data_IF_043675316737
#
_entry.id   IF_043675316737
#
_cell.length_a   1.000
_cell.length_b   1.000
_cell.length_c   1.000
_cell.angle_alpha   90.00
_cell.angle_beta   90.00
_cell.angle_gamma   90.00
#
_symmetry.space_group_name_H-M   'P 1'
#
loop_
_entity.id
_entity.type
_entity.pdbx_description
1 polymer ?
#
# COMPACT_ATOMS: atom_id res chain seq x y z
N UNK A 1 13.92 14.13 8.35
CA UNK A 1 12.90 14.98 8.66
C UNK A 1 12.72 15.34 6.94
N UNK A 2 11.86 13.87 6.04
CA UNK A 2 11.77 14.21 4.69
C UNK A 2 10.90 15.31 4.15
N UNK A 3 11.44 16.36 3.25
CA UNK A 3 10.07 16.96 2.76
C UNK A 3 9.72 16.63 1.91
N UNK A 4 9.95 15.99 1.32
CA UNK A 4 8.85 15.34 0.06
C UNK A 4 9.44 13.94 -0.09
N UNK A 5 8.61 12.57 -0.52
CA UNK A 5 8.78 11.38 -0.62
C UNK A 5 7.76 10.64 -0.85
N UNK A 6 8.46 8.92 -0.50
CA UNK A 6 7.45 8.05 -0.38
C UNK A 6 6.88 7.32 0.97
N UNK A 7 6.43 7.43 1.17
CA UNK A 7 5.28 6.44 2.34
C UNK A 7 4.98 5.61 2.58
N UNK A 8 4.73 4.45 2.80
CA UNK A 8 3.82 3.47 3.03
C UNK A 8 3.04 3.69 3.78
N UNK A 9 1.45 3.02 3.91
CA UNK A 9 0.34 2.71 4.84
C UNK A 9 0.20 1.32 4.73
N UNK A 10 0.32 0.45 5.43
CA UNK A 10 -0.26 -0.63 5.56
C UNK A 10 -2.19 -0.40 5.11
N UNK A 11 -2.76 -1.45 4.79
CA UNK A 11 -4.00 -1.31 4.23
C UNK A 11 -4.75 -2.71 4.73
N UNK A 12 -4.43 -3.89 4.54
CA UNK A 12 -5.25 -4.66 5.12
C UNK A 12 -3.83 -6.29 5.82
N UNK A 13 -4.50 -6.90 6.45
CA UNK A 13 -3.86 -8.05 6.84
C UNK A 13 -4.43 -9.13 6.69
N UNK A 14 -3.90 -10.21 6.17
CA UNK A 14 -5.06 -11.68 5.70
C UNK A 14 -3.97 -13.03 6.59
N UNK A 15 -4.41 -13.71 7.67
CA UNK A 15 -4.13 -14.74 7.64
C UNK A 15 -3.73 -15.82 6.72
N UNK A 16 -2.53 -16.88 6.63
CA UNK A 16 -2.43 -17.92 5.84
C UNK A 16 -1.57 -19.11 7.16
N UNK A 17 -2.77 -19.17 8.09
CA UNK A 17 -2.21 -20.54 9.53
C UNK A 17 -1.51 -21.71 8.44
N UNK A 18 -1.95 -22.49 7.64
CA UNK A 18 -1.78 -23.53 6.38
C UNK A 18 -0.37 -23.14 5.82
N UNK A 19 0.01 -22.48 5.53
CA UNK A 19 1.13 -22.09 4.42
C UNK A 19 2.09 -22.77 5.67
N UNK A 20 3.24 -23.41 4.72
CA UNK A 20 4.59 -23.89 4.88
C UNK A 20 5.70 -22.96 4.84
N UNK A 21 6.34 -22.66 5.42
CA UNK A 21 7.58 -21.96 5.41
C UNK A 21 8.86 -22.58 4.54
N UNK A 22 8.98 -21.97 3.81
CA UNK A 22 10.59 -22.57 2.65
C UNK A 22 11.35 -22.64 3.70
N UNK A 23 11.34 -21.42 4.46
CA UNK A 23 12.73 -21.10 5.09
C UNK A 23 13.03 -21.78 6.73
N UNK A 24 12.38 -22.15 7.33
CA UNK A 24 12.16 -22.41 8.79
C UNK A 24 11.17 -23.84 8.92
N UNK A 25 10.48 -24.64 8.22
CA UNK A 25 9.52 -25.48 7.58
C UNK A 25 8.44 -25.59 8.87
N UNK A 26 8.09 -24.30 9.26
CA UNK A 26 7.07 -23.71 10.32
C UNK A 26 5.73 -23.71 9.53
N UNK A 27 4.19 -23.47 10.21
CA UNK A 27 3.43 -23.34 9.60
C UNK A 27 3.02 -22.01 10.22
N UNK A 28 2.61 -20.98 9.13
CA UNK A 28 1.52 -20.04 9.71
C UNK A 28 2.35 -18.78 8.89
N UNK A 29 1.60 -17.86 8.76
CA UNK A 29 1.60 -16.44 8.60
C UNK A 29 0.81 -15.15 7.88
N UNK A 30 1.17 -14.15 7.57
CA UNK A 30 0.56 -13.48 7.33
C UNK A 30 0.79 -13.00 5.92
N UNK A 31 -0.13 -12.29 5.02
CA UNK A 31 -0.12 -11.76 3.80
C UNK A 31 -0.64 -10.07 3.96
N UNK A 32 0.20 -9.29 3.75
CA UNK A 32 -0.42 -7.89 4.03
C UNK A 32 0.05 -6.79 3.28
N UNK A 33 -1.17 -6.06 2.32
CA UNK A 33 -1.16 -4.97 1.29
C UNK A 33 -0.67 -3.90 1.93
N UNK A 34 -0.07 -3.01 1.31
CA UNK A 34 0.32 -1.40 1.72
C UNK A 34 0.23 -0.54 0.33
N UNK A 35 -0.44 0.49 0.67
CA UNK A 35 -0.51 1.60 -0.48
C UNK A 35 0.86 2.56 0.03
N UNK A 36 1.69 2.38 -0.96
CA UNK A 36 2.84 3.53 -1.17
C UNK A 36 1.90 4.81 -1.92
N UNK A 37 2.44 5.69 -1.42
CA UNK A 37 1.64 7.27 -1.54
C UNK A 37 2.94 8.35 -1.83
N UNK A 38 3.22 9.32 -2.80
CA UNK A 38 4.03 10.46 -2.70
C UNK A 38 3.09 11.59 -2.03
N UNK A 39 4.38 11.73 -0.90
CA UNK A 39 4.00 13.18 0.05
C UNK A 39 4.93 14.46 -0.46
N UNK A 40 4.42 15.51 0.17
CA UNK A 40 4.95 16.77 0.05
C UNK A 40 4.50 17.29 1.95
N UNK A 41 5.84 17.87 2.35
CA UNK A 41 5.80 18.33 3.56
C UNK A 41 4.33 17.66 4.34
N UNK A 42 4.61 15.96 4.52
CA UNK A 42 4.01 14.98 4.98
C UNK A 42 1.99 15.02 4.39
N UNK A 43 2.34 15.94 3.78
CA UNK A 43 0.80 16.23 2.56
C UNK A 43 0.78 14.81 1.63
N UNK A 44 -0.22 13.72 2.32
CA UNK A 44 -0.48 13.11 0.75
C UNK A 44 -0.83 13.80 -0.67
N UNK A 45 -0.08 13.36 -1.73
CA UNK A 45 -0.36 14.12 -2.80
C UNK A 45 -1.23 12.86 -3.94
N UNK A 46 -0.27 11.72 -4.46
CA UNK A 46 -1.23 11.25 -4.84
C UNK A 46 -0.80 9.63 -4.74
N UNK A 47 -1.33 8.54 -4.65
CA UNK A 47 -1.29 6.58 -4.71
C UNK A 47 -0.41 7.00 -5.88
N UNK A 48 1.05 5.70 -5.46
CA UNK A 48 1.60 5.75 -6.10
C UNK A 48 1.66 3.71 -6.90
N UNK A 49 1.47 3.38 -5.93
CA UNK A 49 1.49 1.78 -6.40
C UNK A 49 0.77 0.77 -4.79
N UNK A 50 0.65 0.31 -5.06
CA UNK A 50 0.13 -1.31 -3.80
C UNK A 50 0.98 -2.33 -4.14
N UNK A 51 1.90 -2.61 -2.73
CA UNK A 51 2.66 -3.34 -2.50
C UNK A 51 2.43 -4.98 -2.06
N UNK A 52 2.30 -6.01 -1.62
CA UNK A 52 2.22 -7.25 -1.18
C UNK A 52 3.59 -7.41 -0.31
N UNK A 53 3.03 -7.92 0.63
CA UNK A 53 4.37 -8.52 1.56
C UNK A 53 4.01 -9.86 2.11
N UNK A 54 4.39 -10.38 2.50
CA UNK A 54 4.04 -11.81 2.88
C UNK A 54 5.05 -12.32 4.52
N UNK A 55 4.76 -12.16 5.84
CA UNK A 55 5.62 -12.67 6.59
C UNK A 55 5.30 -14.04 7.30
N UNK A 56 6.14 -14.75 7.92
CA UNK A 56 6.30 -15.79 8.39
C UNK A 56 5.90 -15.72 10.05
N UNK A 57 5.08 -16.35 10.81
CA UNK A 57 4.76 -16.02 11.72
C UNK A 57 6.67 -16.18 12.96
N UNK A 58 6.59 -17.57 12.57
CA UNK A 58 7.93 -18.04 13.68
C UNK A 58 8.95 -17.41 13.17
N UNK A 59 9.81 -17.65 12.03
CA UNK A 59 11.11 -17.04 11.44
C UNK A 59 11.60 -15.39 11.25
N UNK A 60 9.67 -15.04 10.62
CA UNK A 60 9.59 -13.56 10.59
C UNK A 60 10.64 -13.13 9.22
N UNK A 61 10.47 -13.69 8.60
CA UNK A 61 11.24 -13.86 7.06
C UNK A 61 9.79 -12.89 6.36
N UNK A 62 10.51 -12.00 5.50
CA UNK A 62 9.41 -11.75 4.99
C UNK A 62 9.69 -11.53 3.44
N UNK A 63 8.81 -12.09 2.92
CA UNK A 63 8.84 -12.03 1.37
C UNK A 63 7.62 -11.07 0.46
N UNK A 64 8.64 -10.94 -0.07
CA UNK A 64 7.89 -9.77 -1.40
C UNK A 64 7.18 -10.85 -2.76
N UNK A 65 6.34 -9.95 -3.34
CA UNK A 65 5.51 -10.70 -4.56
C UNK A 65 6.23 -11.39 -5.77
N UNK A 66 7.78 -11.59 -5.84
CA UNK A 66 8.62 -12.13 -6.73
C UNK A 66 8.76 -13.48 -6.32
N UNK A 67 8.51 -13.70 -4.62
CA UNK A 67 9.25 -15.02 -4.10
C UNK A 67 7.92 -15.39 -3.49
N UNK A 68 6.61 -14.93 -3.53
CA UNK A 68 5.56 -15.60 -2.93
C UNK A 68 5.37 -17.21 -3.57
N UNK A 69 5.01 -18.16 -2.52
CA UNK A 69 4.35 -19.56 -2.85
C UNK A 69 3.51 -19.00 -3.80
N UNK A 70 2.48 -20.35 -3.96
CA UNK A 70 1.30 -19.83 -4.87
C UNK A 70 -0.13 -19.70 -4.36
N UNK A 71 -0.29 -20.11 -2.57
CA UNK A 71 -1.23 -19.88 -1.77
C UNK A 71 -0.78 -18.64 -1.33
N UNK A 72 0.43 -17.91 -1.18
CA UNK A 72 0.47 -16.11 -0.71
C UNK A 72 0.38 -15.52 -2.02
N UNK A 73 1.11 -15.91 -3.55
CA UNK A 73 0.04 -15.33 -4.56
C UNK A 73 -1.59 -15.05 -4.17
N UNK A 74 -2.22 -16.27 -4.33
CA UNK A 74 -3.85 -16.23 -4.32
C UNK A 74 -4.53 -15.73 -3.60
N UNK A 75 -3.75 -15.52 -2.07
CA UNK A 75 -4.51 -14.76 -0.85
C UNK A 75 -3.96 -13.32 -1.41
N UNK A 76 -2.79 -12.97 -1.52
CA UNK A 76 -2.65 -11.37 -2.52
C UNK A 76 -3.34 -10.82 -3.26
N UNK A 77 -3.54 -11.76 -4.37
CA UNK A 77 -4.52 -11.12 -5.89
C UNK A 77 -6.26 -10.89 -5.18
N UNK A 78 -6.57 -11.80 -3.86
CA UNK A 78 -8.13 -11.81 -3.40
C UNK A 78 -7.87 -10.28 -2.44
N UNK A 79 -6.69 -9.95 -1.22
CA UNK A 79 -6.54 -9.08 -0.73
C UNK A 79 -6.26 -7.36 -1.63
N UNK A 80 -6.12 -7.69 -2.86
CA UNK A 80 -5.83 -6.96 -3.39
C UNK A 80 -7.03 -6.36 -4.20
N UNK A 81 -8.21 -6.85 -4.63
CA UNK A 81 -9.52 -6.93 -5.26
C UNK A 81 -10.07 -6.20 -4.03
N UNK A 82 -10.26 -6.85 -2.95
CA UNK A 82 -11.03 -6.56 -2.11
C UNK A 82 -10.55 -4.88 -1.27
N UNK A 83 -9.06 -4.93 -1.30
CA UNK A 83 -8.89 -3.58 -0.45
C UNK A 83 -8.82 -2.41 -1.56
N UNK A 84 -9.50 -1.64 -1.02
CA UNK A 84 -9.53 -0.07 -2.40
C UNK A 84 -8.60 1.06 -1.75
N UNK A 85 -8.04 1.89 -2.47
CA UNK A 85 -7.00 2.82 -2.36
C UNK A 85 -7.61 3.84 -1.53
N UNK A 86 -7.24 4.06 -0.57
CA UNK A 86 -7.47 5.24 0.28
C UNK A 86 -7.44 6.65 -0.44
N UNK A 87 -8.69 7.38 -0.60
CA UNK A 87 -8.73 8.55 -1.27
C UNK A 87 -8.19 9.86 -0.52
N UNK A 88 -8.04 9.52 0.66
CA UNK A 88 -7.36 11.17 1.31
C UNK A 88 -5.81 10.88 1.22
N UNK A 89 -4.82 9.75 0.17
CA UNK A 89 -3.88 9.87 -0.63
C UNK A 89 -3.39 10.73 -1.40
N UNK A 90 -4.95 11.28 -2.26
CA UNK A 90 -5.01 12.62 -2.92
C UNK A 90 -5.48 13.80 -2.44
N UNK A 91 -5.59 14.70 -1.32
CA UNK A 91 -5.61 15.46 -0.66
C UNK A 91 -4.78 16.60 -1.38
N UNK A 92 -3.06 16.31 -1.77
CA UNK A 92 -2.72 17.32 -1.78
C UNK A 92 -3.16 17.54 -3.38
N UNK A 93 -3.54 16.87 -4.14
CA UNK A 93 -3.40 17.29 -5.84
C UNK A 93 -4.78 17.88 -6.00
N UNK A 94 -5.94 17.00 -5.00
CA UNK A 94 -7.38 18.20 -5.01
C UNK A 94 -7.15 19.75 -4.65
N UNK A 95 -6.30 19.92 -3.14
CA UNK A 95 -5.98 21.19 -2.96
C UNK A 95 -5.31 21.83 -4.20
N UNK A 96 -4.38 21.63 -5.09
CA UNK A 96 -4.08 22.37 -6.50
C UNK A 96 -4.82 22.47 -7.44
N UNK A 97 -5.90 21.78 -7.79
CA UNK A 97 -6.76 21.25 -8.22
C UNK A 97 -7.88 22.65 -8.24
N UNK A 98 -8.21 22.70 -6.78
CA UNK A 98 -8.94 23.72 -6.32
C UNK A 98 -8.38 25.06 -6.30
N UNK A 99 -6.97 25.21 -6.17
CA UNK A 99 -6.46 26.77 -6.11
C UNK A 99 -6.49 26.88 -7.76
N UNK A 100 -6.25 26.08 -8.54
CA UNK A 100 -6.45 26.59 -10.14
C UNK A 100 -7.58 26.76 -10.84
N UNK A 101 -8.65 25.97 -10.38
CA UNK A 101 -9.67 25.90 -10.67
C UNK A 101 -10.50 28.07 -9.73
N UNK A 102 -10.51 27.95 -8.90
CA UNK A 102 -10.48 29.29 -8.20
C UNK A 102 -9.83 30.41 -9.43
N UNK A 103 -8.57 30.45 -9.25
CA UNK A 103 -8.01 31.37 -10.02
C UNK A 103 -8.37 31.98 -11.54
N UNK A 104 -8.81 30.87 -11.95
CA UNK A 104 -8.92 31.05 -13.49
C UNK A 104 -10.39 31.66 -13.41
N UNK A 105 -11.19 30.66 -12.32
CA UNK A 105 -12.92 31.68 -12.29
C UNK A 105 -12.36 33.33 -12.17
N UNK A 106 -11.96 33.55 -11.23
CA UNK A 106 -11.21 35.03 -11.04
C UNK A 106 -10.93 35.63 -11.64
N UNK A 107 -9.88 35.23 -12.70
CA UNK A 107 -9.70 35.99 -14.30
C UNK A 107 -10.85 35.84 -15.33
N UNK A 108 -11.67 35.18 -15.33
CA UNK A 108 -12.97 35.43 -16.51
C UNK A 108 -13.95 36.19 -15.49
N UNK A 109 -13.83 36.73 -14.50
CA UNK A 109 -15.07 37.65 -14.09
C UNK A 109 -14.47 39.03 -13.82
#
# INVERSE_FOLDING_TARGET
MILFGRKDKLLATREIPEELCESCGERGGIVSIFQIYYHVAKIPFFPLSRRAASQCYSCRKVKVKKDFSNQQRMVSKLLKKETKTPLWTMIGSCLILICLVLNYLIRLI
#
